data_IF_369206588453
#
_entry.id   IF_369206588453
#
_cell.length_a   1.000
_cell.length_b   1.000
_cell.length_c   1.000
_cell.angle_alpha   90.00
_cell.angle_beta   90.00
_cell.angle_gamma   90.00
#
_symmetry.space_group_name_H-M   'P 1'
#
loop_
_entity.id
_entity.type
_entity.pdbx_description
1 polymer ?
#
# COMPACT_ATOMS: atom_id res chain seq x y z
N UNK A 1 27.48 17.28 77.50
CA UNK A 1 26.01 16.26 76.32
C UNK A 1 25.52 16.91 75.30
N UNK A 2 26.02 16.39 74.27
CA UNK A 2 25.24 16.39 73.11
C UNK A 2 25.30 16.56 71.65
N UNK A 3 26.08 15.32 71.42
CA UNK A 3 26.07 14.90 69.92
C UNK A 3 26.73 15.44 69.01
N UNK A 4 27.92 15.10 68.62
CA UNK A 4 28.55 15.31 67.32
C UNK A 4 27.26 14.93 66.01
N UNK A 5 27.11 16.34 65.20
CA UNK A 5 26.18 15.62 64.00
C UNK A 5 27.44 15.54 62.36
N UNK A 6 27.61 14.28 62.28
CA UNK A 6 28.68 14.10 61.08
C UNK A 6 27.36 14.15 59.90
N UNK A 7 27.86 15.25 58.71
CA UNK A 7 26.86 15.33 57.81
C UNK A 7 27.77 14.56 56.55
N UNK A 8 27.12 13.55 56.21
CA UNK A 8 27.07 12.95 55.09
C UNK A 8 26.26 13.51 54.06
N UNK A 9 27.26 13.69 53.01
CA UNK A 9 27.07 14.31 51.85
C UNK A 9 26.72 13.14 50.78
N UNK A 10 25.03 12.74 50.52
CA UNK A 10 25.00 12.06 49.56
C UNK A 10 25.03 12.68 48.18
N UNK A 11 25.95 12.45 47.04
CA UNK A 11 26.01 13.49 45.96
C UNK A 11 24.48 12.02 45.15
N UNK A 12 23.52 12.30 45.41
CA UNK A 12 22.57 12.16 44.32
C UNK A 12 23.12 12.62 42.81
N UNK A 13 23.96 11.26 42.20
CA UNK A 13 23.98 11.14 41.09
C UNK A 13 22.45 10.97 39.99
N UNK A 14 21.96 12.27 39.99
CA UNK A 14 20.70 11.92 38.25
C UNK A 14 20.76 10.84 37.50
N UNK A 15 20.65 9.86 37.89
CA UNK A 15 20.13 8.84 36.52
C UNK A 15 19.75 9.73 35.93
N UNK A 16 19.66 10.21 34.16
CA UNK A 16 18.74 10.24 33.47
C UNK A 16 18.28 8.73 32.96
N UNK A 17 17.17 8.76 33.78
CA UNK A 17 16.18 7.54 33.69
C UNK A 17 14.93 7.63 32.43
N UNK A 18 15.55 8.37 31.56
CA UNK A 18 14.89 8.77 30.19
C UNK A 18 15.07 8.45 28.77
N UNK A 19 15.48 7.16 28.82
CA UNK A 19 15.02 5.90 27.46
C UNK A 19 13.72 5.75 26.87
N UNK A 20 13.60 6.77 26.29
CA UNK A 20 12.37 6.17 25.77
C UNK A 20 12.50 5.13 24.74
N UNK A 21 11.19 3.89 24.97
CA UNK A 21 11.46 3.04 24.22
C UNK A 21 10.84 3.16 21.79
N UNK A 22 11.28 2.41 21.30
CA UNK A 22 10.71 2.94 20.09
C UNK A 22 9.35 3.19 19.67
N UNK A 23 8.65 4.04 20.14
CA UNK A 23 7.44 4.12 19.93
C UNK A 23 7.12 5.60 18.60
N UNK A 24 6.64 5.02 17.46
CA UNK A 24 6.34 6.46 16.93
C UNK A 24 5.53 7.03 16.97
N UNK A 25 5.27 8.14 17.78
CA UNK A 25 4.55 9.08 18.58
C UNK A 25 4.70 10.30 17.77
N UNK A 26 5.49 10.17 16.96
CA UNK A 26 5.55 11.67 15.88
C UNK A 26 4.89 12.40 15.67
N UNK A 27 4.29 13.78 15.48
CA UNK A 27 3.52 14.34 14.89
C UNK A 27 4.52 15.02 14.14
N UNK A 28 4.17 14.94 12.73
CA UNK A 28 4.82 15.41 11.41
C UNK A 28 5.14 17.03 11.63
N UNK A 29 4.02 17.91 12.35
CA UNK A 29 4.37 19.47 12.68
C UNK A 29 5.95 19.74 13.48
N UNK A 30 6.06 18.88 14.36
CA UNK A 30 7.23 19.03 15.15
C UNK A 30 8.41 18.68 14.27
N UNK A 31 8.36 17.43 13.12
CA UNK A 31 9.62 17.20 12.10
C UNK A 31 10.28 18.08 11.62
N UNK A 32 9.26 19.12 11.14
CA UNK A 32 9.38 20.27 9.94
C UNK A 32 10.40 21.42 10.82
N UNK A 33 9.71 22.00 11.90
CA UNK A 33 10.26 22.68 12.81
C UNK A 33 11.60 22.17 13.34
N UNK A 34 12.01 20.73 13.84
CA UNK A 34 13.28 20.44 14.80
C UNK A 34 14.23 19.93 13.68
N UNK A 35 13.54 19.61 12.26
CA UNK A 35 14.49 19.00 11.34
C UNK A 35 14.88 19.61 10.12
N UNK A 36 13.64 20.25 9.56
CA UNK A 36 13.87 21.25 8.45
C UNK A 36 14.20 22.63 8.67
N UNK A 37 13.99 23.48 9.87
CA UNK A 37 14.19 24.66 10.23
C UNK A 37 15.42 24.60 10.16
N UNK A 38 16.25 24.25 10.74
CA UNK A 38 17.72 24.65 11.02
C UNK A 38 19.03 22.99 11.26
N UNK A 39 18.71 22.15 11.01
CA UNK A 39 19.29 21.21 12.33
C UNK A 39 19.67 19.61 11.51
N UNK A 40 19.38 19.25 10.20
CA UNK A 40 19.35 18.31 9.98
C UNK A 40 20.87 17.67 9.37
N UNK A 41 21.62 16.91 9.96
CA UNK A 41 23.00 16.80 9.58
C UNK A 41 23.56 15.81 8.33
N UNK A 42 24.22 15.40 7.97
CA UNK A 42 24.77 13.94 7.55
C UNK A 42 24.75 13.27 8.22
N UNK A 43 24.39 12.00 7.82
CA UNK A 43 24.40 10.64 8.36
C UNK A 43 25.83 10.52 8.58
N UNK A 44 26.14 9.39 10.23
CA UNK A 44 26.88 8.83 10.69
C UNK A 44 27.56 8.03 9.43
N UNK A 45 28.59 8.06 9.08
CA UNK A 45 29.09 6.52 7.65
C UNK A 45 29.27 5.50 7.82
N UNK A 46 28.82 5.12 9.53
CA UNK A 46 28.49 3.79 10.34
C UNK A 46 26.91 3.67 9.51
N UNK A 47 25.91 4.75 9.84
CA UNK A 47 24.85 4.14 9.61
C UNK A 47 24.26 4.54 8.25
N UNK A 48 24.75 5.13 7.75
CA UNK A 48 24.94 4.87 6.01
C UNK A 48 25.26 3.71 5.47
N UNK A 49 26.55 3.19 6.16
CA UNK A 49 26.59 1.60 5.43
C UNK A 49 25.62 0.20 5.69
N UNK A 50 25.51 0.60 6.65
CA UNK A 50 24.34 -0.34 7.08
C UNK A 50 23.30 -0.45 6.56
N UNK A 51 22.96 0.91 6.67
CA UNK A 51 21.72 1.15 5.09
C UNK A 51 22.07 0.35 3.75
N UNK A 52 23.16 1.01 3.28
CA UNK A 52 23.85 0.76 1.52
C UNK A 52 24.27 -1.09 1.60
N UNK A 53 24.22 -1.47 2.94
CA UNK A 53 24.30 -3.14 3.32
C UNK A 53 22.68 -3.83 3.36
N UNK A 54 21.92 -2.86 3.51
CA UNK A 54 20.77 -3.77 3.76
C UNK A 54 20.01 -3.43 2.04
N UNK A 55 20.55 -2.54 1.71
CA UNK A 55 20.37 -1.81 0.18
C UNK A 55 20.77 -3.00 -0.80
N UNK A 56 22.00 -3.23 -0.68
CA UNK A 56 22.57 -3.96 -1.36
C UNK A 56 22.27 -5.86 -1.21
N UNK A 57 21.73 -6.08 0.16
CA UNK A 57 21.29 -7.42 0.27
C UNK A 57 19.84 -7.47 -0.27
N UNK A 58 19.09 -6.61 -0.46
CA UNK A 58 17.77 -6.60 -1.84
C UNK A 58 18.07 -6.15 -2.68
N UNK A 59 19.31 -6.23 -3.22
CA UNK A 59 19.64 -5.83 -4.72
C UNK A 59 19.04 -4.40 -5.36
N UNK A 60 18.46 -3.07 -4.21
CA UNK A 60 18.24 -2.39 -4.31
C UNK A 60 19.14 -1.28 -4.59
N UNK A 61 18.37 0.17 -5.58
CA UNK A 61 19.53 1.28 -5.27
C UNK A 61 18.75 2.34 -4.19
N UNK A 62 19.12 2.49 -3.61
CA UNK A 62 19.04 3.79 -2.41
C UNK A 62 18.34 5.09 -3.05
N UNK A 63 16.86 5.17 -2.76
CA UNK A 63 16.17 6.57 -3.58
C UNK A 63 16.03 7.61 -2.39
N UNK A 64 16.45 7.35 -1.24
CA UNK A 64 15.84 8.32 0.10
C UNK A 64 17.41 9.03 0.37
N UNK A 65 17.19 9.85 1.27
CA UNK A 65 18.43 10.26 1.73
C UNK A 65 18.29 9.91 3.45
N UNK A 66 19.50 9.40 4.23
CA UNK A 66 19.52 9.49 5.17
C UNK A 66 20.23 10.12 5.89
N UNK A 67 19.31 10.89 6.89
CA UNK A 67 20.19 12.48 7.81
C UNK A 67 19.74 11.95 9.36
N UNK A 68 20.86 12.96 10.05
CA UNK A 68 20.31 12.84 11.68
C UNK A 68 19.48 13.60 12.30
N UNK A 69 18.54 13.88 12.71
CA UNK A 69 18.60 14.67 13.60
C UNK A 69 17.99 14.40 14.91
N UNK A 70 18.61 15.34 15.86
CA UNK A 70 18.68 15.19 17.23
C UNK A 70 17.54 15.81 18.05
N UNK A 71 17.14 15.26 19.09
CA UNK A 71 16.34 15.37 19.89
C UNK A 71 15.06 15.09 19.11
N UNK A 72 14.49 14.02 18.67
CA UNK A 72 13.39 13.17 18.11
C UNK A 72 13.39 12.66 18.87
N UNK A 73 14.29 11.44 19.54
CA UNK A 73 14.44 10.12 20.48
C UNK A 73 13.90 9.39 19.45
N UNK A 74 14.06 8.86 18.03
CA UNK A 74 13.39 8.21 17.19
C UNK A 74 14.26 8.44 15.99
N UNK A 75 13.76 7.66 14.82
CA UNK A 75 13.65 7.33 13.46
C UNK A 75 12.08 7.47 12.86
N UNK A 76 12.60 7.90 11.75
CA UNK A 76 11.34 7.85 10.68
C UNK A 76 11.36 7.78 9.65
N UNK A 77 10.88 7.36 8.08
CA UNK A 77 10.93 7.32 6.90
C UNK A 77 9.72 8.72 6.80
N UNK A 78 10.04 9.77 5.86
CA UNK A 78 8.99 10.56 5.97
C UNK A 78 9.60 11.80 4.36
N UNK A 79 9.15 12.53 3.22
CA UNK A 79 8.82 12.94 2.56
C UNK A 79 8.70 14.26 2.52
N UNK A 80 10.05 15.22 2.52
CA UNK A 80 9.86 16.42 3.26
C UNK A 80 10.75 17.26 1.40
N UNK A 81 9.80 18.97 1.44
CA UNK A 81 10.59 20.10 0.42
C UNK A 81 12.10 20.30 0.91
N UNK A 82 12.73 20.27 -0.30
CA UNK A 82 14.54 20.85 -0.24
C UNK A 82 13.77 22.48 -0.32
N UNK A 83 15.13 23.15 0.01
CA UNK A 83 15.01 23.90 -0.14
C UNK A 83 14.72 24.90 -1.45
N UNK A 84 14.40 24.15 -2.35
CA UNK A 84 14.26 24.25 -3.80
C UNK A 84 12.50 24.16 -4.46
N UNK A 85 12.14 23.47 -2.95
CA UNK A 85 10.95 23.28 -3.07
C UNK A 85 10.26 21.91 -3.95
N UNK A 86 11.34 21.20 -3.60
CA UNK A 86 11.12 19.90 -4.34
C UNK A 86 10.63 18.63 -3.04
N UNK A 87 9.98 18.08 -3.29
CA UNK A 87 9.66 16.59 -2.43
C UNK A 87 10.61 15.98 -2.46
N UNK A 88 11.88 15.50 -1.29
CA UNK A 88 12.81 14.86 -1.28
C UNK A 88 12.15 13.59 -0.26
N UNK A 89 12.58 12.28 -0.17
CA UNK A 89 12.47 11.23 0.51
C UNK A 89 13.79 11.28 1.86
N UNK A 90 13.30 10.85 2.90
CA UNK A 90 14.51 11.13 4.06
C UNK A 90 14.46 10.23 5.21
N UNK A 91 15.26 9.32 5.13
CA UNK A 91 15.03 8.39 6.49
C UNK A 91 15.98 9.90 7.63
N UNK A 92 15.09 9.96 8.93
CA UNK A 92 15.48 10.66 9.62
C UNK A 92 15.62 9.95 11.08
N UNK A 93 17.33 10.35 11.68
CA UNK A 93 17.18 9.46 12.40
C UNK A 93 17.84 9.97 14.09
N UNK A 94 17.54 9.71 14.93
CA UNK A 94 18.55 10.41 16.78
C UNK A 94 19.71 9.75 16.86
N UNK A 95 20.85 10.17 16.58
CA UNK A 95 21.70 9.12 16.71
C UNK A 95 22.20 8.56 17.89
N UNK A 96 21.92 9.63 19.17
CA UNK A 96 22.54 9.72 20.91
C UNK A 96 20.60 8.27 21.25
N UNK A 97 19.40 8.40 20.57
CA UNK A 97 18.38 7.55 20.99
C UNK A 97 18.94 6.40 20.09
N UNK A 98 19.53 6.11 19.20
CA UNK A 98 19.73 4.71 18.61
C UNK A 98 21.27 4.20 19.45
N UNK A 99 22.05 4.72 19.25
CA UNK A 99 22.87 4.19 20.21
C UNK A 99 22.27 3.79 21.95
N UNK A 100 21.79 4.70 22.70
CA UNK A 100 20.86 4.06 23.71
C UNK A 100 20.17 2.64 23.37
N UNK A 101 19.20 2.47 22.17
CA UNK A 101 18.57 1.05 21.94
C UNK A 101 19.91 0.04 22.21
N UNK A 102 20.83 0.07 21.10
CA UNK A 102 22.20 -0.82 21.55
C UNK A 102 22.89 -0.97 22.51
N UNK A 103 22.85 -0.01 23.01
CA UNK A 103 23.19 -0.18 25.17
C UNK A 103 22.39 -1.03 25.48
N UNK A 104 20.95 -0.99 25.31
CA UNK A 104 20.26 -1.31 26.49
C UNK A 104 19.90 -3.09 26.05
N UNK A 105 19.82 -2.95 24.83
CA UNK A 105 19.65 -4.47 24.38
C UNK A 105 20.81 -5.00 23.91
N UNK A 106 22.21 -4.48 24.51
CA UNK A 106 23.42 -5.34 24.28
C UNK A 106 23.52 -5.76 23.13
N UNK A 107 23.10 -5.04 21.67
CA UNK A 107 23.56 -5.96 20.34
C UNK A 107 23.18 -4.40 20.05
N UNK A 108 23.96 -4.11 18.81
CA UNK A 108 23.84 -3.06 17.35
C UNK A 108 22.78 -3.65 16.64
N UNK A 109 22.23 -4.76 16.62
CA UNK A 109 21.00 -5.01 15.87
C UNK A 109 19.88 -4.71 16.11
N UNK A 110 19.57 -3.79 17.34
CA UNK A 110 18.77 -3.13 18.04
C UNK A 110 18.55 -1.82 16.81
N UNK A 111 19.40 -0.98 16.77
CA UNK A 111 19.46 0.27 15.74
C UNK A 111 19.34 -0.18 14.63
N UNK A 112 19.88 -1.06 14.05
CA UNK A 112 19.96 -2.19 12.95
C UNK A 112 18.32 -2.24 12.08
N UNK A 113 17.98 -3.15 12.94
CA UNK A 113 16.33 -3.33 13.13
C UNK A 113 15.36 -1.98 12.84
N UNK A 114 15.55 -1.24 13.74
CA UNK A 114 14.86 0.05 13.87
C UNK A 114 14.88 0.65 11.95
N UNK A 115 16.41 0.92 11.79
CA UNK A 115 17.10 1.54 10.10
C UNK A 115 16.23 0.68 8.99
N UNK A 116 16.19 -0.36 9.57
CA UNK A 116 15.96 -1.41 8.14
C UNK A 116 14.06 -1.31 8.74
N UNK A 117 13.11 -1.12 9.72
CA UNK A 117 11.61 -0.94 9.74
C UNK A 117 11.74 0.55 8.86
N UNK A 118 12.64 1.53 9.47
CA UNK A 118 12.09 2.67 8.30
C UNK A 118 12.61 2.33 6.92
N UNK A 119 13.70 1.49 6.67
CA UNK A 119 13.44 1.10 5.00
C UNK A 119 12.16 0.60 4.55
N UNK A 120 11.92 -0.04 5.55
CA UNK A 120 10.57 -0.92 5.02
C UNK A 120 9.40 0.42 4.61
N UNK A 121 9.01 0.88 6.07
CA UNK A 121 8.35 2.07 5.74
C UNK A 121 8.19 2.97 4.45
N UNK A 122 9.28 2.82 3.40
CA UNK A 122 9.96 4.10 2.20
C UNK A 122 9.58 3.12 1.26
N UNK A 123 9.47 1.49 1.24
CA UNK A 123 10.19 0.33 0.34
C UNK A 123 8.04 -0.17 0.08
N UNK A 124 7.81 -0.16 1.08
CA UNK A 124 6.21 -0.43 1.10
C UNK A 124 5.26 0.74 0.57
N UNK A 125 5.73 2.03 0.55
CA UNK A 125 5.11 3.11 0.62
C UNK A 125 4.09 3.88 1.30
N UNK A 126 4.71 3.58 2.52
CA UNK A 126 3.88 3.57 3.52
C UNK A 126 4.28 5.47 4.08
N UNK A 127 5.67 6.12 3.88
CA UNK A 127 5.65 6.73 3.98
C UNK A 127 4.71 8.37 3.27
N UNK A 128 4.30 7.67 2.19
CA UNK A 128 3.71 9.38 1.36
C UNK A 128 2.22 9.52 1.84
N UNK A 129 1.63 9.09 2.52
CA UNK A 129 0.48 9.56 3.47
C UNK A 129 0.17 10.71 4.31
N UNK A 130 1.20 11.01 5.12
CA UNK A 130 1.23 11.91 5.67
C UNK A 130 0.18 11.79 7.09
N UNK A 131 0.05 10.57 7.23
CA UNK A 131 -1.07 10.16 8.68
C UNK A 131 -0.12 9.57 8.81
N UNK A 132 -0.34 9.62 10.72
CA UNK A 132 0.53 9.26 11.58
C UNK A 132 0.87 7.74 11.51
N UNK A 133 1.22 6.89 12.57
CA UNK A 133 1.35 5.46 12.45
C UNK A 133 -0.02 4.60 12.28
N UNK A 134 0.31 3.63 11.51
CA UNK A 134 -0.99 3.02 11.16
C UNK A 134 -0.90 1.92 11.47
N UNK A 135 -1.25 1.06 12.46
CA UNK A 135 -1.52 -0.44 12.99
C UNK A 135 -0.52 -1.36 12.11
N UNK A 136 -1.25 -1.54 10.77
CA UNK A 136 -1.27 -1.95 9.84
C UNK A 136 0.40 -2.34 9.15
N UNK A 137 0.71 -0.61 8.87
CA UNK A 137 1.69 -0.25 8.24
C UNK A 137 3.11 -0.46 9.35
N UNK A 138 2.98 -0.89 10.70
CA UNK A 138 4.16 -0.88 11.81
C UNK A 138 4.75 -2.25 11.21
N UNK A 139 3.41 -3.14 11.69
CA UNK A 139 3.28 -4.89 11.44
C UNK A 139 3.82 -4.86 9.68
N UNK A 140 3.68 -4.50 9.04
CA UNK A 140 4.17 -4.62 7.64
C UNK A 140 5.69 -4.08 7.70
N UNK A 141 5.89 -3.02 8.38
CA UNK A 141 7.86 -3.01 8.25
C UNK A 141 8.59 -3.50 9.18
N UNK A 142 7.46 -4.30 10.45
CA UNK A 142 8.37 -5.09 11.39
C UNK A 142 8.84 -6.41 10.71
N UNK A 143 7.71 -7.00 9.96
CA UNK A 143 8.13 -8.45 9.03
C UNK A 143 9.38 -8.09 7.74
N UNK A 144 9.36 -6.56 7.78
CA UNK A 144 10.19 -6.30 6.37
C UNK A 144 11.39 -6.45 7.43
N UNK A 145 11.62 -5.57 8.39
CA UNK A 145 12.82 -5.25 9.34
C UNK A 145 13.12 -7.01 9.71
N UNK A 146 12.61 -8.00 10.00
CA UNK A 146 13.07 -9.34 10.55
C UNK A 146 13.71 -10.17 9.08
N UNK A 147 13.00 -10.01 8.07
CA UNK A 147 13.20 -10.58 6.62
C UNK A 147 14.98 -9.61 6.16
N UNK A 148 14.78 -8.63 6.46
CA UNK A 148 16.31 -7.89 6.03
C UNK A 148 17.65 -8.38 6.85
N UNK A 149 16.83 -8.14 8.50
CA UNK A 149 18.06 -8.90 9.52
C UNK A 149 18.36 -10.07 9.24
N UNK A 150 17.78 -11.08 8.81
CA UNK A 150 17.80 -12.10 8.77
C UNK A 150 18.91 -12.45 7.37
N UNK A 151 18.74 -11.60 6.40
CA UNK A 151 19.49 -11.89 5.30
C UNK A 151 20.68 -11.17 5.36
N UNK A 152 21.29 -10.13 6.33
CA UNK A 152 22.70 -9.98 6.92
C UNK A 152 22.97 -10.44 7.73
N UNK A 153 22.11 -11.66 8.61
CA UNK A 153 23.54 -12.70 8.92
C UNK A 153 22.94 -12.64 10.74
N UNK A 154 21.69 -12.04 11.09
CA UNK A 154 20.92 -11.41 12.56
C UNK A 154 20.44 -12.89 13.06
N UNK A 155 20.84 -13.62 14.70
CA UNK A 155 19.93 -14.34 15.33
C UNK A 155 18.92 -13.76 14.77
N UNK A 156 17.36 -14.66 15.43
CA UNK A 156 16.02 -13.98 15.70
C UNK A 156 16.12 -13.30 17.12
N UNK A 157 16.70 -13.58 18.35
CA UNK A 157 16.89 -12.86 19.27
C UNK A 157 17.37 -11.51 18.80
N UNK A 158 18.45 -11.35 18.19
CA UNK A 158 19.18 -10.61 17.83
C UNK A 158 17.96 -9.17 17.36
N UNK A 159 17.25 -9.60 15.84
CA UNK A 159 16.39 -9.64 14.84
C UNK A 159 15.16 -8.82 15.69
N UNK A 160 14.74 -9.47 16.96
CA UNK A 160 14.03 -8.98 17.99
C UNK A 160 14.00 -7.68 19.09
N UNK A 161 15.67 -7.65 18.91
CA UNK A 161 15.95 -6.52 19.86
C UNK A 161 15.12 -5.22 19.83
N UNK A 162 15.33 -4.76 18.85
CA UNK A 162 14.73 -3.48 18.64
C UNK A 162 13.42 -3.28 19.49
N UNK A 163 13.06 -4.27 19.81
CA UNK A 163 11.89 -4.03 20.60
C UNK A 163 12.15 -4.42 22.38
N UNK A 164 13.22 -4.56 22.52
CA UNK A 164 13.33 -4.85 24.16
C UNK A 164 12.89 -3.54 25.00
N UNK A 165 12.92 -2.19 24.64
CA UNK A 165 12.81 -1.42 25.34
C UNK A 165 10.78 -0.48 24.96
N UNK A 166 10.63 -1.56 24.11
CA UNK A 166 9.28 -1.01 23.93
C UNK A 166 7.87 -1.86 25.19
N UNK A 167 7.51 -0.90 25.78
CA UNK A 167 6.57 -0.63 27.04
C UNK A 167 5.32 -1.14 26.35
N UNK A 168 4.67 -0.75 24.97
CA UNK A 168 3.14 -1.36 24.68
C UNK A 168 3.16 -2.63 24.72
N UNK A 169 2.13 -3.57 25.83
CA UNK A 169 1.79 -4.61 25.75
C UNK A 169 0.55 -5.44 24.92
N UNK A 170 -0.01 -3.90 25.31
CA UNK A 170 -1.67 -4.26 24.14
C UNK A 170 -1.87 -3.25 23.29
N UNK A 171 -2.98 -3.44 22.22
CA UNK A 171 -2.78 -2.60 20.90
C UNK A 171 -3.31 -1.50 21.28
N UNK A 172 -3.09 -0.34 20.50
CA UNK A 172 -3.83 0.93 20.55
C UNK A 172 -4.09 0.92 19.48
N UNK A 173 -5.13 2.14 19.42
CA UNK A 173 -5.52 2.79 17.81
C UNK A 173 -4.43 3.44 17.30
N UNK A 174 -2.89 3.39 16.92
CA UNK A 174 -1.82 3.69 16.40
C UNK A 174 -1.06 2.80 16.31
N UNK A 175 -0.55 1.98 17.43
CA UNK A 175 0.38 1.20 17.35
C UNK A 175 -0.16 -0.58 17.66
N UNK A 176 0.56 -1.52 17.35
CA UNK A 176 0.34 -3.20 17.42
C UNK A 176 1.08 -3.40 19.22
N UNK A 177 0.85 -3.84 20.07
CA UNK A 177 0.95 -4.60 21.11
C UNK A 177 2.01 -5.15 20.63
N UNK A 178 3.50 -5.58 21.61
CA UNK A 178 4.63 -6.00 21.29
C UNK A 178 4.72 -7.42 20.83
N UNK A 179 3.74 -8.49 21.69
CA UNK A 179 3.57 -9.50 20.83
C UNK A 179 3.56 -9.83 19.27
N UNK A 180 2.83 -8.91 18.69
CA UNK A 180 2.48 -8.69 17.63
C UNK A 180 3.28 -8.28 16.66
N UNK A 181 4.66 -7.41 17.34
CA UNK A 181 5.42 -6.60 16.37
C UNK A 181 6.38 -7.54 16.56
N UNK A 182 6.88 -8.40 17.80
CA UNK A 182 7.46 -9.36 17.75
C UNK A 182 7.54 -10.87 17.00
N UNK A 183 6.24 -11.03 16.94
CA UNK A 183 6.05 -12.39 15.85
C UNK A 183 6.19 -11.56 14.06
N UNK A 184 5.66 -10.60 13.66
CA UNK A 184 6.02 -10.07 12.83
C UNK A 184 7.15 -10.22 12.18
N UNK A 185 8.17 -9.45 13.23
CA UNK A 185 9.84 -9.79 12.46
C UNK A 185 10.34 -11.03 12.64
N UNK A 186 9.98 -12.20 13.36
CA UNK A 186 9.73 -13.64 13.95
C UNK A 186 9.37 -13.81 12.17
N UNK A 187 8.24 -13.90 11.54
CA UNK A 187 7.56 -14.62 10.56
C UNK A 187 8.25 -13.91 9.28
N UNK A 188 9.03 -12.98 9.39
CA UNK A 188 9.56 -11.71 8.14
C UNK A 188 11.11 -12.96 8.43
N UNK A 189 12.30 -13.19 9.62
CA UNK A 189 13.38 -13.56 9.75
C UNK A 189 13.68 -15.42 9.39
N UNK A 190 11.98 -15.98 9.75
CA UNK A 190 11.82 -17.27 9.35
C UNK A 190 11.66 -17.30 7.79
N UNK A 191 11.22 -16.55 7.24
CA UNK A 191 11.03 -16.64 5.72
C UNK A 191 12.39 -16.51 4.69
N UNK A 192 13.75 -16.08 5.40
CA UNK A 192 14.81 -16.26 5.56
C UNK A 192 15.51 -18.10 5.41
N UNK A 193 15.34 -18.37 6.50
CA UNK A 193 16.04 -19.18 7.33
C UNK A 193 15.76 -20.72 7.58
N UNK A 194 14.60 -20.38 7.51
CA UNK A 194 13.38 -21.93 7.19
C UNK A 194 12.79 -21.48 5.85
N UNK A 195 13.12 -21.50 4.68
CA UNK A 195 12.69 -20.91 3.25
C UNK A 195 11.60 -22.74 3.34
N UNK A 196 10.65 -22.33 3.20
CA UNK A 196 9.29 -22.95 2.67
C UNK A 196 10.35 -24.25 1.72
N UNK A 197 9.71 -25.41 2.06
CA UNK A 197 10.03 -26.61 0.83
C UNK A 197 9.91 -25.73 -0.43
N UNK A 198 10.74 -25.65 -1.67
CA UNK A 198 11.05 -25.49 -2.69
C UNK A 198 9.58 -26.08 -3.57
N UNK A 199 8.14 -25.65 -3.17
CA UNK A 199 7.70 -26.17 -3.68
C UNK A 199 6.97 -25.51 -5.01
N UNK A 200 7.19 -25.74 -6.45
CA UNK A 200 6.94 -25.19 -7.41
C UNK A 200 5.33 -25.00 -7.65
N UNK A 201 4.64 -24.34 -7.39
CA UNK A 201 3.06 -24.11 -7.07
C UNK A 201 2.28 -24.36 -8.74
N UNK A 202 1.89 -25.23 -9.04
CA UNK A 202 1.22 -26.06 -10.17
C UNK A 202 -0.67 -26.31 -9.21
N UNK A 203 -1.05 -26.94 -10.61
CA UNK A 203 -2.54 -27.41 -10.46
C UNK A 203 -2.82 -28.34 -9.36
N UNK A 204 -1.80 -29.30 -9.32
CA UNK A 204 -1.35 -30.18 -8.49
C UNK A 204 -1.34 -30.32 -7.05
N UNK A 205 -0.99 -29.19 -6.66
CA UNK A 205 -0.18 -28.80 -5.40
C UNK A 205 -1.64 -28.50 -4.62
N UNK A 206 -0.93 -29.59 -3.41
CA UNK A 206 -2.19 -29.97 -2.14
C UNK A 206 -2.60 -28.53 -1.54
N UNK A 207 -3.71 -28.39 -1.24
CA UNK A 207 -4.49 -27.32 -0.73
C UNK A 207 -3.59 -26.52 0.49
N UNK A 208 -3.21 -27.88 1.74
CA UNK A 208 -2.32 -27.78 2.82
C UNK A 208 -0.66 -26.90 2.67
N UNK A 209 -0.45 -27.48 1.44
CA UNK A 209 1.12 -26.86 0.97
C UNK A 209 0.82 -25.71 0.11
N UNK A 210 -0.37 -24.51 0.05
CA UNK A 210 -0.38 -23.73 -0.56
C UNK A 210 -0.05 -22.29 0.37
N UNK A 211 0.77 -21.60 -0.48
CA UNK A 211 0.39 -20.08 0.42
C UNK A 211 0.64 -18.95 -0.14
N UNK A 212 0.76 -17.74 0.06
CA UNK A 212 0.39 -16.64 -0.59
C UNK A 212 1.56 -16.00 -1.50
N UNK A 213 2.81 -16.20 -0.58
CA UNK A 213 3.92 -16.00 -1.56
C UNK A 213 4.26 -16.77 -2.82
N UNK A 214 3.72 -18.22 -2.96
CA UNK A 214 3.87 -19.25 -4.08
C UNK A 214 2.61 -18.66 -5.08
N UNK A 215 1.72 -18.31 -4.77
CA UNK A 215 0.47 -18.04 -5.72
C UNK A 215 1.24 -16.35 -6.16
N UNK A 216 1.85 -15.35 -5.48
CA UNK A 216 2.17 -14.21 -5.95
C UNK A 216 3.51 -14.78 -6.73
N UNK A 217 4.33 -15.39 -6.23
CA UNK A 217 5.54 -15.45 -6.91
C UNK A 217 5.15 -16.09 -8.35
N UNK A 218 4.48 -17.27 -8.99
CA UNK A 218 4.07 -17.83 -9.90
C UNK A 218 3.25 -16.38 -10.78
N UNK A 219 2.40 -15.42 -10.37
CA UNK A 219 1.71 -14.77 -10.78
C UNK A 219 2.99 -14.19 -11.56
N UNK A 220 3.75 -13.10 -10.60
CA UNK A 220 4.48 -12.04 -11.16
C UNK A 220 5.96 -12.84 -12.32
N UNK A 221 6.08 -14.15 -12.03
CA UNK A 221 6.91 -15.09 -12.94
C UNK A 221 6.22 -15.20 -13.98
N UNK A 222 4.90 -15.64 -14.02
CA UNK A 222 3.84 -15.85 -15.97
C UNK A 222 3.87 -14.12 -16.24
N UNK A 223 3.38 -13.21 -15.45
CA UNK A 223 3.67 -12.13 -16.12
C UNK A 223 5.03 -11.34 -16.62
N UNK A 224 6.34 -12.06 -16.40
CA UNK A 224 7.18 -11.09 -17.41
C UNK A 224 8.61 -11.45 -16.25
N UNK A 225 8.09 -11.82 -14.69
CA UNK A 225 9.17 -11.83 -14.17
C UNK A 225 9.42 -10.12 -13.18
N UNK A 226 9.09 -10.62 -12.10
CA UNK A 226 9.69 -9.33 -10.89
C UNK A 226 10.65 -8.19 -11.26
N UNK A 227 11.76 -9.11 -12.26
CA UNK A 227 13.18 -8.09 -12.85
C UNK A 227 12.56 -6.93 -13.66
N UNK A 228 11.42 -7.65 -14.72
CA UNK A 228 11.31 -6.44 -16.21
C UNK A 228 9.93 -5.86 -15.00
N UNK A 229 9.08 -6.59 -14.26
CA UNK A 229 7.78 -5.48 -14.02
C UNK A 229 8.25 -4.39 -13.52
N UNK A 230 9.04 -4.54 -11.89
CA UNK A 230 9.87 -3.33 -11.49
C UNK A 230 10.34 -2.71 -12.07
N UNK A 231 10.61 -2.74 -12.96
CA UNK A 231 11.36 -1.63 -14.08
C UNK A 231 10.79 -0.62 -14.75
N UNK A 232 9.30 -0.84 -14.81
CA UNK A 232 8.20 -0.12 -15.25
C UNK A 232 7.37 1.00 -14.30
N UNK A 233 8.30 2.07 -14.48
CA UNK A 233 7.66 3.45 -14.06
C UNK A 233 6.20 3.93 -14.71
N UNK A 234 6.06 3.65 -15.41
CA UNK A 234 4.27 4.64 -16.11
C UNK A 234 4.05 3.49 -17.10
N UNK A 235 3.11 3.10 -17.52
CA UNK A 235 2.23 2.98 -18.69
C UNK A 235 1.23 3.76 -19.13
N UNK A 236 1.25 3.86 -20.43
CA UNK A 236 0.90 4.49 -21.14
C UNK A 236 -0.16 3.56 -21.92
N UNK A 237 -1.44 3.72 -22.33
CA UNK A 237 -2.35 2.96 -22.85
C UNK A 237 -3.59 3.67 -23.33
N UNK A 238 -4.30 3.33 -24.21
CA UNK A 238 -5.62 3.86 -24.49
C UNK A 238 -6.82 2.52 -24.03
N UNK A 239 -7.79 2.97 -23.63
CA UNK A 239 -9.03 2.08 -23.32
C UNK A 239 -10.58 2.04 -24.02
N UNK A 240 -10.67 1.32 -24.74
CA UNK A 240 -11.59 1.87 -25.00
C UNK A 240 -13.25 0.75 -24.38
N UNK A 241 -14.21 1.50 -24.03
CA UNK A 241 -14.95 0.97 -22.97
C UNK A 241 -16.72 0.60 -23.34
N UNK A 242 -17.18 -0.60 -24.16
CA UNK A 242 -18.50 -0.55 -24.39
C UNK A 242 -19.55 -1.19 -23.18
N UNK A 243 -20.49 -0.44 -23.09
CA UNK A 243 -21.47 -0.54 -22.59
C UNK A 243 -23.11 -0.75 -22.63
N UNK A 244 -23.63 -1.81 -21.97
CA UNK A 244 -24.90 -2.06 -22.09
C UNK A 244 -25.51 -1.88 -20.88
N UNK A 245 -26.55 -2.03 -20.58
CA UNK A 245 -27.47 -1.84 -19.45
C UNK A 245 -28.74 -2.69 -19.08
N UNK A 246 -28.74 -3.62 -18.32
CA UNK A 246 -29.66 -4.79 -18.71
C UNK A 246 -29.90 -5.71 -20.00
N UNK A 247 -30.17 -6.58 -20.09
CA UNK A 247 -30.24 -7.33 -21.14
C UNK A 247 -31.24 -6.98 -22.72
N UNK A 248 -31.47 -5.68 -22.81
CA UNK A 248 -32.48 -5.44 -23.41
C UNK A 248 -31.82 -5.76 -24.92
N UNK A 249 -32.70 -6.27 -25.79
CA UNK A 249 -32.18 -6.86 -27.12
C UNK A 249 -32.27 -5.94 -27.87
N UNK A 250 -31.67 -5.19 -29.01
CA UNK A 250 -30.94 -3.90 -29.68
C UNK A 250 -30.92 -2.58 -29.27
N UNK A 251 -30.62 -2.51 -27.89
CA UNK A 251 -29.92 -1.34 -27.40
C UNK A 251 -28.66 -0.91 -27.89
N UNK A 252 -28.03 0.26 -28.40
CA UNK A 252 -27.12 0.46 -28.99
C UNK A 252 -26.37 0.53 -27.68
N UNK A 253 -25.12 0.07 -27.74
CA UNK A 253 -23.84 0.07 -26.30
C UNK A 253 -23.77 1.36 -26.17
N UNK A 254 -23.15 2.03 -25.15
CA UNK A 254 -22.20 3.37 -25.22
C UNK A 254 -21.02 3.11 -25.84
N UNK A 255 -20.22 3.54 -26.01
CA UNK A 255 -18.34 3.72 -26.32
C UNK A 255 -18.33 5.01 -25.19
N UNK A 256 -17.13 4.64 -24.48
CA UNK A 256 -16.35 5.05 -23.62
C UNK A 256 -14.56 5.37 -24.31
N UNK A 257 -13.76 5.91 -24.29
CA UNK A 257 -12.88 6.16 -24.46
C UNK A 257 -11.95 7.02 -23.77
N UNK A 258 -10.82 6.17 -23.05
CA UNK A 258 -9.96 7.22 -22.67
C UNK A 258 -8.03 7.04 -22.98
N UNK A 259 -7.64 7.73 -22.73
CA UNK A 259 -6.11 7.36 -22.38
C UNK A 259 -5.35 7.54 -21.01
N UNK A 260 -4.58 6.94 -20.54
CA UNK A 260 -4.36 6.85 -19.10
C UNK A 260 -2.79 7.20 -19.18
N UNK A 261 -2.79 7.60 -18.14
CA UNK A 261 -0.84 7.50 -17.55
C UNK A 261 -0.90 6.98 -16.51
N UNK A 262 -0.72 5.59 -15.61
CA UNK A 262 -1.14 5.19 -14.97
C UNK A 262 0.84 4.63 -14.27
N UNK A 263 1.19 5.10 -13.13
CA UNK A 263 2.37 5.16 -12.25
C UNK A 263 1.36 4.78 -10.85
N UNK A 264 2.61 4.31 -9.84
CA UNK A 264 2.55 3.94 -8.63
C UNK A 264 1.87 4.58 -7.65
N UNK A 265 1.96 6.26 -8.23
CA UNK A 265 1.10 7.20 -7.08
C UNK A 265 0.02 8.23 -7.79
N UNK A 266 0.18 8.12 -9.11
CA UNK A 266 -0.49 8.82 -10.38
C UNK A 266 -0.94 8.36 -11.19
N UNK A 267 -2.52 8.59 -11.44
CA UNK A 267 -3.06 8.15 -12.32
C UNK A 267 -3.58 9.54 -13.21
N UNK A 268 -2.96 9.84 -14.18
CA UNK A 268 -3.80 10.60 -15.36
C UNK A 268 -4.38 10.17 -16.41
N UNK A 269 -5.64 10.79 -16.74
CA UNK A 269 -6.70 10.31 -17.28
C UNK A 269 -7.20 11.60 -18.43
N UNK A 270 -7.52 10.99 -19.52
CA UNK A 270 -7.62 12.20 -20.92
C UNK A 270 -9.30 11.20 -21.31
N UNK A 271 -10.37 11.83 -21.00
CA UNK A 271 -11.57 11.68 -22.06
C UNK A 271 -12.03 12.62 -23.28
N UNK A 272 -12.15 11.44 -24.32
CA UNK A 272 -12.31 11.96 -25.65
C UNK A 272 -13.36 12.15 -25.82
N UNK A 273 -14.53 11.59 -25.02
CA UNK A 273 -15.99 11.32 -25.18
C UNK A 273 -16.71 12.34 -24.82
N UNK A 274 -16.60 13.24 -24.16
CA UNK A 274 -17.41 14.34 -24.14
C UNK A 274 -17.50 15.42 -24.75
N UNK A 275 -18.22 16.27 -24.73
CA UNK A 275 -18.44 17.44 -25.96
C UNK A 275 -17.42 18.39 -25.76
N UNK A 276 -16.88 18.57 -24.77
CA UNK A 276 -15.48 19.04 -24.20
C UNK A 276 -14.75 17.90 -23.99
N UNK A 277 -13.37 17.79 -23.88
CA UNK A 277 -12.53 16.74 -23.79
C UNK A 277 -12.01 16.79 -22.55
N UNK A 278 -11.60 16.48 -21.42
CA UNK A 278 -11.60 16.86 -20.02
C UNK A 278 -10.27 15.79 -19.91
N UNK A 279 -9.70 16.13 -19.15
CA UNK A 279 -7.92 15.91 -18.06
C UNK A 279 -8.43 15.39 -16.94
N UNK A 280 -8.46 14.36 -16.03
CA UNK A 280 -8.34 13.73 -14.62
C UNK A 280 -6.98 13.52 -14.38
N UNK A 281 -7.07 13.98 -12.88
CA UNK A 281 -5.63 13.37 -12.38
C UNK A 281 -6.17 12.96 -11.28
N UNK A 282 -5.71 11.64 -10.51
CA UNK A 282 -5.74 11.57 -9.36
C UNK A 282 -4.46 10.97 -8.53
N UNK A 283 -4.13 11.61 -7.76
CA UNK A 283 -3.09 11.59 -6.67
C UNK A 283 -3.13 10.32 -5.44
N UNK A 284 -1.79 9.59 -5.39
CA UNK A 284 -2.36 8.53 -4.28
C UNK A 284 -3.71 7.81 -4.05
N UNK A 285 -4.19 7.48 -4.86
CA UNK A 285 -5.40 7.10 -4.71
C UNK A 285 -6.72 7.72 -4.35
N UNK A 286 -6.12 8.89 -3.61
CA UNK A 286 -6.95 9.94 -2.75
C UNK A 286 -7.40 11.03 -3.18
N UNK A 287 -7.01 11.69 -3.81
CA UNK A 287 -7.05 12.71 -4.39
C UNK A 287 -8.07 12.84 -5.76
N UNK A 288 -9.11 13.59 -6.15
CA UNK A 288 -9.21 13.80 -7.68
C UNK A 288 -9.24 15.28 -7.96
N UNK A 289 -8.60 16.14 -9.30
CA UNK A 289 -8.52 17.20 -9.77
C UNK A 289 -8.93 16.75 -11.28
N UNK A 290 -9.54 17.86 -11.69
CA UNK A 290 -10.27 17.63 -13.37
C UNK A 290 -9.70 19.07 -14.01
N UNK A 291 -9.63 19.11 -15.16
CA UNK A 291 -9.64 20.68 -16.23
C UNK A 291 -9.62 20.07 -17.38
N UNK A 292 -10.79 21.23 -18.58
CA UNK A 292 -10.94 20.84 -19.55
C UNK A 292 -9.22 21.43 -20.29
N UNK A 293 -9.25 20.68 -21.69
CA UNK A 293 -7.94 20.56 -22.16
C UNK A 293 -7.52 21.78 -22.70
N UNK A 294 -8.33 22.67 -22.99
CA UNK A 294 -7.99 24.45 -23.40
C UNK A 294 -7.94 25.16 -21.99
N UNK A 295 -8.05 24.26 -20.75
CA UNK A 295 -7.70 25.27 -19.57
C UNK A 295 -6.83 24.44 -18.70
N UNK A 296 -5.64 25.71 -18.05
CA UNK A 296 -4.37 25.34 -17.59
C UNK A 296 -5.11 24.97 -16.10
N UNK A 297 -5.60 25.59 -15.22
CA UNK A 297 -6.41 25.42 -14.38
C UNK A 297 -6.84 24.11 -13.29
N UNK A 298 -6.29 23.51 -12.87
CA UNK A 298 -6.95 22.33 -12.08
C UNK A 298 -7.91 22.79 -10.90
N UNK A 299 -9.60 22.50 -11.06
CA UNK A 299 -9.91 22.29 -10.27
C UNK A 299 -9.98 20.91 -9.24
N UNK A 300 -10.39 21.26 -7.88
CA UNK A 300 -10.65 20.07 -7.41
C UNK A 300 -11.76 19.30 -7.09
N UNK A 301 -11.99 18.09 -7.53
CA UNK A 301 -13.31 16.96 -7.25
C UNK A 301 -13.34 16.46 -7.76
N UNK A 302 -14.68 16.17 -8.08
CA UNK A 302 -15.63 15.43 -9.68
C UNK A 302 -16.16 16.58 -10.57
N UNK A 303 -16.43 16.47 -11.58
CA UNK A 303 -16.69 17.76 -12.86
C UNK A 303 -18.11 17.76 -12.04
N UNK A 304 -18.91 18.89 -12.13
CA UNK A 304 -20.53 18.75 -12.27
C UNK A 304 -20.95 18.58 -13.64
N UNK A 305 -21.12 17.48 -13.96
CA UNK A 305 -21.96 16.91 -15.29
C UNK A 305 -23.12 17.10 -15.06
N UNK A 306 -23.85 17.86 -15.82
CA UNK A 306 -24.93 18.02 -15.94
C UNK A 306 -26.01 18.65 -14.76
N UNK A 307 -27.37 18.48 -14.83
CA UNK A 307 -28.25 19.03 -13.59
C UNK A 307 -28.47 17.99 -12.82
N UNK A 308 -27.88 16.69 -12.70
CA UNK A 308 -27.33 15.71 -11.36
C UNK A 308 -26.40 16.46 -10.75
N UNK A 309 -26.75 16.99 -9.35
CA UNK A 309 -25.84 17.27 -8.29
C UNK A 309 -25.31 16.05 -7.82
N UNK A 310 -25.04 15.01 -8.29
CA UNK A 310 -24.93 14.15 -7.10
C UNK A 310 -23.70 12.92 -7.02
N UNK A 311 -23.42 13.23 -8.20
CA UNK A 311 -21.99 12.88 -8.63
C UNK A 311 -20.61 12.87 -7.63
N UNK A 312 -20.99 12.20 -6.91
CA UNK A 312 -19.47 12.30 -5.67
C UNK A 312 -18.13 11.43 -6.51
N UNK A 313 -17.17 12.12 -5.34
CA UNK A 313 -15.85 11.89 -6.05
C UNK A 313 -15.40 10.26 -6.49
N UNK A 314 -16.28 9.72 -5.52
CA UNK A 314 -15.88 8.11 -5.25
C UNK A 314 -16.53 7.13 -5.87
N UNK A 315 -17.60 7.57 -6.47
CA UNK A 315 -18.12 6.93 -7.28
C UNK A 315 -17.72 7.14 -9.24
N UNK A 316 -17.41 8.71 -9.10
CA UNK A 316 -16.85 9.10 -10.24
C UNK A 316 -14.97 8.39 -10.39
N UNK A 317 -14.41 8.17 -9.80
CA UNK A 317 -13.30 7.51 -9.24
C UNK A 317 -13.68 6.10 -10.50
N UNK A 318 -14.24 5.41 -9.47
CA UNK A 318 -14.84 3.80 -10.05
C UNK A 318 -15.50 4.21 -11.29
N UNK A 319 -15.72 5.01 -12.40
CA UNK A 319 -16.03 4.82 -13.11
C UNK A 319 -15.12 4.90 -14.36
N UNK A 320 -14.01 5.66 -13.82
CA UNK A 320 -12.86 6.22 -14.45
C UNK A 320 -11.59 5.81 -14.67
N UNK A 321 -12.02 4.44 -13.77
CA UNK A 321 -10.57 3.77 -13.14
C UNK A 321 -10.45 2.83 -14.12
N UNK A 322 -9.03 2.62 -15.07
CA UNK A 322 -8.61 1.55 -15.93
C UNK A 322 -8.86 0.21 -15.22
N UNK A 323 -8.85 -0.51 -16.55
CA UNK A 323 -8.82 -1.97 -16.39
C UNK A 323 -7.61 -2.76 -15.41
N UNK A 324 -6.47 -1.98 -15.91
CA UNK A 324 -5.12 -2.08 -15.17
C UNK A 324 -4.38 -1.46 -13.95
N UNK A 325 -5.69 -1.00 -13.33
CA UNK A 325 -5.44 0.08 -12.26
C UNK A 325 -4.31 -0.73 -10.96
N UNK A 326 -4.33 -1.85 -10.99
CA UNK A 326 -3.56 -2.57 -9.71
C UNK A 326 -2.04 -2.95 -9.72
N UNK A 327 -2.08 -2.95 -10.99
CA UNK A 327 -0.78 -3.54 -11.67
C UNK A 327 0.52 -2.65 -10.48
N UNK A 328 0.85 -1.38 -10.30
CA UNK A 328 1.75 -1.21 -9.31
C UNK A 328 1.51 -1.61 -7.91
N UNK A 329 -0.21 -1.78 -7.68
CA UNK A 329 -0.39 -2.17 -5.80
C UNK A 329 0.06 -3.49 -5.52
N UNK A 330 -0.03 -4.30 -6.72
CA UNK A 330 -0.07 -6.21 -6.58
C UNK A 330 1.65 -6.24 -6.32
N UNK A 331 2.75 -5.21 -6.39
CA UNK A 331 4.02 -5.21 -5.91
C UNK A 331 3.83 -5.19 -4.30
N UNK A 332 2.72 -4.47 -3.74
CA UNK A 332 2.69 -4.23 -2.27
C UNK A 332 2.44 -5.63 -1.50
N UNK A 333 1.65 -6.24 -2.89
CA UNK A 333 1.17 -7.83 -1.82
C UNK A 333 2.49 -8.75 -2.15
N UNK A 334 2.88 -8.95 -2.64
CA UNK A 334 3.95 -9.47 -2.90
C UNK A 334 5.09 -10.04 -1.39
N UNK A 335 5.13 -8.57 -0.68
CA UNK A 335 5.76 -7.82 0.03
C UNK A 335 5.31 -8.67 1.50
N UNK A 336 3.62 -8.59 1.21
CA UNK A 336 3.44 -8.87 2.23
C UNK A 336 2.26 -9.77 1.92
N UNK A 337 2.48 -10.89 1.80
CA UNK A 337 1.24 -11.87 1.34
C UNK A 337 0.52 -12.14 2.56
N UNK A 338 0.80 -11.86 3.82
CA UNK A 338 0.12 -12.66 5.11
C UNK A 338 -1.36 -11.35 5.37
N UNK A 339 -1.33 -10.26 4.66
CA UNK A 339 -2.77 -9.42 5.12
C UNK A 339 -3.57 -10.17 4.09
N UNK A 340 -3.50 -10.80 3.17
CA UNK A 340 -4.69 -11.64 2.38
C UNK A 340 -4.93 -13.04 3.04
N UNK A 341 -5.98 -13.39 2.31
CA UNK A 341 -6.17 -15.19 3.37
C UNK A 341 -6.24 -16.04 1.79
N UNK A 342 -5.69 -17.13 1.93
CA UNK A 342 -5.95 -17.87 0.41
C UNK A 342 -7.19 -19.00 0.95
N UNK A 343 -8.21 -18.73 0.42
CA UNK A 343 -9.56 -19.25 1.07
C UNK A 343 -9.76 -20.87 0.50
N UNK A 344 -9.71 -20.71 -1.06
CA UNK A 344 -9.79 -22.39 -1.43
C UNK A 344 -9.28 -21.94 -2.84
N UNK A 345 -9.69 -23.48 -3.42
CA UNK A 345 -9.93 -23.45 -5.18
C UNK A 345 -11.42 -22.87 -5.87
N UNK A 346 -11.52 -21.96 -6.84
CA UNK A 346 -12.84 -21.86 -7.04
C UNK A 346 -12.47 -21.88 -8.36
N UNK A 347 -13.64 -22.35 -9.64
CA UNK A 347 -13.90 -22.43 -10.55
C UNK A 347 -14.17 -21.16 -10.97
N UNK A 348 -13.94 -20.20 -11.80
CA UNK A 348 -14.48 -18.78 -12.41
C UNK A 348 -14.48 -18.77 -13.35
N UNK A 349 -15.19 -18.42 -14.71
CA UNK A 349 -15.28 -18.76 -16.14
C UNK A 349 -14.84 -19.78 -16.48
N UNK A 350 -15.38 -21.03 -15.91
CA UNK A 350 -14.79 -22.20 -16.61
C UNK A 350 -13.20 -22.45 -16.40
N UNK A 351 -12.45 -21.49 -15.49
CA UNK A 351 -11.55 -22.23 -14.63
C UNK A 351 -10.68 -21.97 -13.32
N UNK A 352 -10.46 -22.99 -13.40
CA UNK A 352 -10.49 -23.56 -12.25
C UNK A 352 -8.67 -22.20 -11.20
N UNK A 353 -9.33 -21.48 -10.64
CA UNK A 353 -8.26 -20.26 -9.96
C UNK A 353 -7.99 -20.29 -8.67
N UNK A 354 -7.02 -20.34 -7.88
CA UNK A 354 -6.44 -20.08 -6.41
C UNK A 354 -7.15 -18.65 -5.90
N UNK A 355 -8.21 -18.69 -5.20
CA UNK A 355 -8.89 -17.70 -4.51
C UNK A 355 -8.14 -16.81 -3.26
N UNK A 356 -7.73 -15.82 -3.52
CA UNK A 356 -7.17 -14.44 -2.49
C UNK A 356 -8.17 -13.54 -2.22
N UNK A 357 -8.42 -13.60 -1.08
CA UNK A 357 -9.30 -12.95 0.11
C UNK A 357 -8.59 -11.46 0.37
N UNK A 358 -8.77 -10.33 0.24
CA UNK A 358 -8.23 -9.07 0.54
C UNK A 358 -8.73 -8.86 1.44
N UNK A 359 -8.30 -7.48 3.00
CA UNK A 359 -8.18 -7.29 4.04
C UNK A 359 -9.75 -6.19 3.62
N UNK A 360 -10.85 -6.58 4.03
CA UNK A 360 -12.43 -5.25 4.01
C UNK A 360 -11.26 -3.68 4.38
N UNK A 361 -11.72 -3.00 3.61
CA UNK A 361 -11.90 -1.38 3.66
C UNK A 361 -13.23 -0.76 4.12
N UNK A 362 -12.73 -0.07 4.57
CA UNK A 362 -14.05 1.14 4.91
C UNK A 362 -13.68 2.52 4.08
N UNK A 363 -14.46 3.00 3.93
CA UNK A 363 -14.27 4.53 3.12
C UNK A 363 -15.78 4.95 4.01
N UNK A 364 -15.67 6.38 4.41
CA UNK A 364 -16.94 7.22 4.81
C UNK A 364 -16.67 8.64 4.17
N UNK A 365 -17.75 9.11 3.83
CA UNK A 365 -17.84 10.38 2.77
C UNK A 365 -18.81 10.91 2.97
N UNK A 366 -18.39 12.29 3.71
CA UNK A 366 -19.44 13.03 4.08
C UNK A 366 -19.44 13.07 5.57
N UNK A 367 -20.58 13.38 5.99
CA UNK A 367 -20.29 13.44 8.33
C UNK A 367 -21.85 12.33 7.84
N UNK A 368 -21.77 11.25 8.68
CA UNK A 368 -22.40 10.39 9.14
C UNK A 368 -23.71 10.87 10.09
N UNK A 369 -23.47 11.95 11.27
CA UNK A 369 -24.00 12.06 11.51
C UNK A 369 -24.99 13.60 11.45
N UNK A 370 -25.00 14.24 9.92
CA UNK A 370 -25.56 14.70 9.24
C UNK A 370 -26.12 14.12 7.79
N UNK A 371 -25.20 14.09 6.74
CA UNK A 371 -25.29 13.29 5.58
C UNK A 371 -24.01 12.79 5.36
N UNK A 372 -24.00 11.42 4.95
CA UNK A 372 -22.75 11.01 4.48
C UNK A 372 -23.56 9.52 4.01
N UNK A 373 -22.04 8.63 3.34
CA UNK A 373 -22.14 7.36 3.17
C UNK A 373 -21.13 6.51 3.50
N UNK A 374 -21.52 5.05 3.99
CA UNK A 374 -20.11 4.32 4.50
C UNK A 374 -19.97 3.32 3.41
N UNK A 375 -19.18 3.30 2.89
CA UNK A 375 -18.88 2.02 2.00
C UNK A 375 -17.64 1.19 2.72
N UNK A 376 -18.34 -0.50 2.80
CA UNK A 376 -17.49 -1.31 3.05
C UNK A 376 -17.02 -1.90 1.88
N UNK A 377 -15.52 -2.45 1.44
CA UNK A 377 -15.07 -3.44 0.00
C UNK A 377 -14.52 -4.38 0.80
N UNK A 378 -15.57 -4.98 0.05
CA UNK A 378 -14.63 -6.28 0.53
C UNK A 378 -13.89 -7.22 -1.40
N UNK A 379 -13.07 -7.09 -1.43
CA UNK A 379 -11.96 -7.44 -2.45
C UNK A 379 -11.71 -9.09 -2.73
N UNK A 380 -11.86 -9.79 -3.82
CA UNK A 380 -10.94 -11.14 -4.59
C UNK A 380 -10.01 -11.11 -5.31
N UNK A 381 -9.04 -11.61 -5.40
CA UNK A 381 -8.58 -12.47 -6.89
C UNK A 381 -8.67 -13.57 -7.04
N UNK A 382 -8.47 -13.65 -8.06
CA UNK A 382 -8.69 -15.34 -8.42
C UNK A 382 -7.44 -15.64 -9.39
N UNK A 383 -6.46 -16.41 -9.27
CA UNK A 383 -5.56 -16.73 -9.77
C UNK A 383 -5.58 -17.93 -10.83
N UNK A 384 -5.37 -18.16 -11.94
CA UNK A 384 -5.36 -19.38 -12.68
C UNK A 384 -4.70 -20.48 -12.13
N UNK A 385 -5.05 -21.40 -12.37
CA UNK A 385 -4.46 -22.47 -11.67
C UNK A 385 -3.12 -23.43 -12.65
N UNK A 386 -3.57 -23.11 -13.76
CA UNK A 386 -2.57 -23.77 -15.02
C UNK A 386 -1.99 -22.09 -15.31
N UNK A 387 -2.25 -21.17 -15.70
CA UNK A 387 -1.34 -20.25 -16.36
C UNK A 387 -0.59 -19.82 -15.36
N UNK A 388 -1.17 -19.01 -13.91
CA UNK A 388 -0.30 -18.79 -13.21
C UNK A 388 -0.96 -16.93 -13.06
N UNK A 389 -1.93 -16.41 -14.24
CA UNK A 389 -2.09 -15.61 -14.28
C UNK A 389 -3.55 -14.75 -13.85
N UNK A 390 -3.31 -13.72 -13.31
CA UNK A 390 -5.04 -13.44 -12.68
C UNK A 390 -5.96 -13.53 -14.16
N UNK A 391 -7.36 -14.34 -13.51
CA UNK A 391 -8.32 -15.16 -14.20
C UNK A 391 -9.55 -13.55 -14.05
N UNK A 392 -9.40 -12.90 -12.66
CA UNK A 392 -10.63 -12.66 -12.58
C UNK A 392 -10.51 -11.65 -10.95
N UNK A 393 -10.82 -10.63 -10.79
CA UNK A 393 -11.43 -9.62 -9.86
C UNK A 393 -13.03 -9.94 -9.27
N UNK A 394 -13.07 -10.03 -7.86
CA UNK A 394 -14.58 -10.04 -7.39
C UNK A 394 -14.16 -8.83 -6.58
N UNK A 395 -14.90 -7.61 -6.72
CA UNK A 395 -15.35 -6.04 -5.64
C UNK A 395 -16.62 -6.02 -5.09
N UNK A 396 -17.03 -6.37 -3.52
CA UNK A 396 -18.14 -6.12 -3.18
C UNK A 396 -18.38 -5.34 -2.70
N UNK A 397 -19.33 -4.48 -2.69
CA UNK A 397 -19.17 -2.79 -1.89
C UNK A 397 -20.70 -2.81 -1.11
N UNK A 398 -20.85 -2.58 -0.16
CA UNK A 398 -21.75 -2.80 0.67
C UNK A 398 -22.02 -1.14 1.12
N UNK A 399 -22.77 -0.46 0.83
CA UNK A 399 -22.99 1.06 0.60
C UNK A 399 -24.02 1.00 1.47
N UNK A 400 -23.86 2.00 3.05
CA UNK A 400 -25.15 2.31 3.79
C UNK A 400 -24.91 3.89 3.69
N UNK A 401 -26.47 4.53 3.46
CA UNK A 401 -26.43 6.43 2.97
C UNK A 401 -27.09 6.85 4.62
N UNK A 402 -26.42 7.36 5.22
CA UNK A 402 -26.75 8.27 6.68
C UNK A 402 -27.61 9.14 5.90
N UNK A 403 -28.36 9.85 7.03
CA UNK A 403 -28.95 11.02 7.85
C UNK A 403 -29.57 10.99 8.97
N UNK A 404 -28.90 12.63 9.89
CA UNK A 404 -29.33 12.88 10.82
C UNK A 404 -28.51 11.60 11.85
N UNK A 405 -27.31 10.46 11.63
CA UNK A 405 -26.84 9.68 12.29
C UNK A 405 -27.26 8.16 11.72
N UNK A 406 -28.60 7.73 10.86
CA UNK A 406 -29.66 6.83 10.84
C UNK A 406 -29.11 6.28 9.70
N UNK A 407 -28.89 5.01 8.97
CA UNK A 407 -28.91 4.73 8.13
C UNK A 407 -30.22 4.94 7.26
N UNK A 408 -30.33 5.39 6.04
CA UNK A 408 -31.63 5.27 5.73
C UNK A 408 -31.44 4.41 4.13
N UNK A 409 -30.63 4.13 4.01
CA UNK A 409 -30.83 3.07 2.91
C UNK A 409 -29.86 2.39 2.94
N UNK A 410 -29.44 1.32 1.91
CA UNK A 410 -28.51 0.57 1.75
C UNK A 410 -28.48 -0.09 0.22
N UNK A 411 -27.43 -0.37 -0.26
CA UNK A 411 -27.39 -1.33 -1.77
C UNK A 411 -26.01 -2.04 -1.65
N UNK A 412 -25.75 -2.91 -2.10
CA UNK A 412 -24.96 -3.66 -2.56
C UNK A 412 -24.41 -3.62 -4.04
N UNK A 413 -23.31 -3.24 -4.21
CA UNK A 413 -22.46 -3.26 -5.84
C UNK A 413 -21.50 -4.82 -5.96
N UNK A 414 -22.33 -5.35 -6.88
CA UNK A 414 -20.95 -6.38 -6.96
C UNK A 414 -20.20 -5.84 -8.22
N UNK A 415 -19.45 -5.94 -8.47
CA UNK A 415 -18.54 -5.43 -9.52
C UNK A 415 -16.98 -7.04 -9.92
N UNK A 416 -17.55 -7.83 -10.76
CA UNK A 416 -16.69 -8.68 -11.39
C UNK A 416 -16.02 -8.32 -12.81
N UNK A 417 -14.64 -8.58 -12.80
CA UNK A 417 -14.23 -8.36 -13.98
C UNK A 417 -13.08 -9.55 -14.02
N UNK A 418 -13.50 -9.87 -15.64
CA UNK A 418 -12.80 -11.03 -15.82
C UNK A 418 -12.02 -10.83 -17.08
N UNK A 419 -10.56 -11.58 -16.86
CA UNK A 419 -9.56 -10.97 -17.89
C UNK A 419 -9.70 -11.78 -18.99
N UNK A 420 -9.93 -11.65 -20.31
CA UNK A 420 -10.42 -13.01 -21.14
C UNK A 420 -9.23 -12.88 -22.08
N UNK A 421 -8.30 -11.93 -22.21
CA UNK A 421 -7.05 -12.20 -23.23
C UNK A 421 -6.09 -10.84 -22.80
N UNK A 422 -4.86 -11.59 -22.29
CA UNK A 422 -3.14 -11.30 -22.58
C UNK A 422 -2.52 -10.80 -23.61
N UNK A 423 -1.66 -10.19 -23.46
CA UNK A 423 -0.99 -9.14 -24.73
C UNK A 423 0.40 -9.29 -24.30
N UNK A 424 1.51 -9.47 -24.84
CA UNK A 424 2.77 -9.22 -24.04
C UNK A 424 3.37 -7.91 -24.84
N UNK A 425 4.02 -7.10 -24.11
CA UNK A 425 4.63 -5.62 -24.43
C UNK A 425 6.13 -5.87 -23.50
N UNK A 426 6.49 -5.33 -24.63
CA UNK A 426 8.33 -5.41 -24.01
C UNK A 426 8.41 -6.72 -22.82
N UNK A 427 7.95 -8.24 -23.61
CA UNK A 427 8.31 -8.85 -22.71
C UNK A 427 7.50 -9.30 -21.03
N UNK A 428 6.50 -7.97 -20.79
CA UNK A 428 5.59 -8.54 -20.00
C UNK A 428 4.46 -8.75 -20.48
N UNK A 429 3.63 -10.02 -20.15
CA UNK A 429 2.12 -10.18 -20.22
C UNK A 429 1.12 -8.64 -19.79
N UNK A 430 0.74 -8.15 -20.45
CA UNK A 430 -0.73 -7.47 -19.75
C UNK A 430 -2.14 -7.82 -19.55
N UNK A 431 -3.20 -7.96 -19.34
CA UNK A 431 -4.58 -7.98 -19.73
C UNK A 431 -4.84 -6.44 -21.15
N UNK A 432 -5.58 -7.01 -21.59
CA UNK A 432 -5.91 -6.45 -22.67
C UNK A 432 -7.10 -6.24 -23.07
N UNK A 433 -8.34 -7.51 -22.69
CA UNK A 433 -9.93 -7.47 -22.60
C UNK A 433 -9.96 -8.38 -21.45
N UNK A 434 -11.22 -7.22 -21.14
CA UNK A 434 -11.70 -7.71 -19.73
C UNK A 434 -13.06 -7.32 -19.55
N UNK A 435 -13.73 -8.25 -19.60
CA UNK A 435 -15.12 -8.38 -19.50
C UNK A 435 -15.81 -8.10 -18.01
N UNK A 436 -16.37 -6.81 -17.63
CA UNK A 436 -16.48 -6.11 -16.52
C UNK A 436 -18.33 -6.00 -16.21
N UNK A 437 -18.63 -6.80 -15.17
CA UNK A 437 -20.08 -6.69 -14.85
C UNK A 437 -20.12 -6.63 -13.40
N UNK A 438 -21.25 -4.62 -13.52
CA UNK A 438 -21.41 -4.26 -12.24
C UNK A 438 -22.92 -4.47 -11.79
N UNK A 439 -22.78 -5.38 -10.71
CA UNK A 439 -24.59 -5.48 -10.21
C UNK A 439 -25.04 -4.87 -9.14
N UNK A 440 -26.39 -4.29 -9.74
CA UNK A 440 -26.62 -3.63 -7.90
C UNK A 440 -27.55 -4.90 -7.28
N UNK A 441 -27.36 -5.12 -6.29
CA UNK A 441 -28.09 -5.99 -5.18
C UNK A 441 -28.98 -4.62 -4.00
N UNK A 442 -30.43 -4.84 -4.81
CA UNK A 442 -31.25 -4.65 -3.28
C UNK A 442 -31.96 -5.65 -2.69
N UNK A 443 -31.59 -5.64 -1.49
CA UNK A 443 -32.54 -6.69 -0.85
C UNK A 443 -31.53 -8.27 -0.84
N UNK A 444 -30.23 -8.01 -1.88
CA UNK A 444 -29.51 -9.29 -1.80
C UNK A 444 -29.97 -10.18 -3.41
N UNK A 445 -31.15 -9.07 -3.85
CA UNK A 445 -31.87 -9.72 -5.35
C UNK A 445 -31.12 -8.87 -6.05
N UNK A 446 -30.15 -9.30 -7.09
CA UNK A 446 -29.79 -8.90 -8.14
C UNK A 446 -30.60 -8.19 -9.30
N UNK A 447 -30.98 -7.16 -9.72
CA UNK A 447 -31.23 -5.95 -10.41
C UNK A 447 -31.15 -6.14 -12.04
N UNK A 448 -31.79 -7.28 -12.49
CA UNK A 448 -30.82 -7.72 -13.83
C UNK A 448 -31.08 -6.22 -15.19
N UNK A 449 -32.15 -5.82 -15.12
CA UNK A 449 -32.57 -4.36 -15.81
C UNK A 449 -31.11 -3.14 -15.47
N UNK A 450 -30.95 -3.29 -14.25
CA UNK A 450 -30.00 -2.40 -13.67
C UNK A 450 -28.14 -2.82 -13.44
N UNK A 451 -28.17 -4.01 -14.31
CA UNK A 451 -26.79 -4.74 -14.52
C UNK A 451 -26.29 -3.82 -15.43
N UNK A 452 -24.81 -3.34 -15.52
CA UNK A 452 -24.19 -2.78 -16.33
C UNK A 452 -23.18 -4.11 -17.24
N UNK A 453 -23.17 -4.35 -17.93
CA UNK A 453 -22.24 -4.73 -18.79
C UNK A 453 -21.13 -4.29 -19.75
N UNK A 454 -19.46 -3.99 -19.28
CA UNK A 454 -18.62 -3.74 -20.00
C UNK A 454 -17.61 -4.71 -20.85
N UNK A 455 -17.59 -4.46 -21.88
CA UNK A 455 -16.07 -4.91 -22.55
C UNK A 455 -15.37 -3.96 -22.54
N UNK A 456 -14.10 -4.12 -22.19
CA UNK A 456 -13.16 -3.11 -21.92
C UNK A 456 -11.80 -3.64 -23.10
N UNK A 457 -11.12 -3.13 -23.69
CA UNK A 457 -10.19 -3.23 -24.60
C UNK A 457 -9.10 -2.17 -24.48
N UNK A 458 -7.83 -2.36 -24.29
CA UNK A 458 -6.66 -1.55 -23.92
C UNK A 458 -5.98 -1.73 -25.36
N UNK A 459 -5.14 -0.70 -25.53
CA UNK A 459 -4.69 -0.04 -27.09
C UNK A 459 -3.47 0.19 -27.04
N UNK A 460 -2.58 0.56 -27.56
CA UNK A 460 -1.19 1.40 -27.65
C UNK A 460 -0.19 1.30 -26.79
N UNK A 461 -0.05 0.41 -25.86
CA UNK A 461 0.07 0.28 -24.24
C UNK A 461 1.93 0.33 -24.40
N UNK A 462 2.13 1.41 -23.81
CA UNK A 462 3.33 1.71 -23.88
C UNK A 462 4.24 1.83 -22.38
N UNK A 463 5.63 0.95 -22.17
CA UNK A 463 5.83 1.17 -20.99
C UNK A 463 7.36 2.17 -20.93
N UNK A 464 6.93 2.71 -20.07
CA UNK A 464 8.41 3.47 -19.19
C UNK A 464 8.94 3.08 -18.60
N UNK A 465 9.96 2.62 -18.70
CA UNK A 465 11.14 1.58 -17.81
C UNK A 465 12.27 2.83 -17.79
N UNK A 466 13.35 2.15 -16.62
CA UNK A 466 14.02 2.75 -16.27
C UNK A 466 15.20 2.84 -16.89
N UNK A 467 15.70 3.51 -17.57
CA UNK A 467 17.17 3.68 -18.71
C UNK A 467 18.20 2.70 -17.26
N UNK A 468 19.13 1.25 -18.05
CA UNK A 468 19.94 0.88 -17.20
C UNK A 468 21.00 1.79 -16.88
#
# INVERSE_FOLDING_TARGET
MKQLGTIIFIVFLAIDLNAQGFQQDIVTEDIDELCFGYQSEMADPEAELIVDQMMAQMQLKKVFKLRKCAKINNAIATIEQDKSGNSQPYILYDPKWLNSMDKSSKTDWASIGVLAHEVGHFLLYHALNKKGSNPRWEIDADRFAGKTMAMMGSTLEEAQSMFDNYTLIEDSRTHPGKAKRLEAVKTGWMNVNNPTKNIVLNENTSDRDINLELIFTRYFKSMGGLKNMGQVKQIQFKEVITEKIGTRLGQKPKEYAYEYELSSNKTRVISRNFSDPEEYLIVNSDSLSYKYLDEEKWNQGAPKIGTTANQDTYDFKQKIRPSIFYYFDDFSWISNPEITDYRRRKIINDEECFTIEFPQVTTEIGNLNKRGKRIILTKRHYYSTYTGLLNAIEETEKISFYKRGQIKSSLTRKTESIINEYQTVEQILLPYKIKKTITILESDLPKEDKTIYQERELSNINLITTSL
#
